data_IF_553490876918
#
_entry.id   IF_553490876918
#
_cell.length_a   1.000
_cell.length_b   1.000
_cell.length_c   1.000
_cell.angle_alpha   90.00
_cell.angle_beta   90.00
_cell.angle_gamma   90.00
#
_symmetry.space_group_name_H-M   'P 1'
#
loop_
_entity.id
_entity.type
_entity.pdbx_description
1 polymer ?
#
# COMPACT_ATOMS: atom_id res chain seq x y z
N UNK A 1 -15.43 4.30 -19.97
CA UNK A 1 -14.74 4.70 -18.38
C UNK A 1 -14.23 3.18 -19.04
N UNK A 2 -12.53 3.24 -18.84
CA UNK A 2 -12.23 2.31 -18.21
C UNK A 2 -11.87 1.69 -16.92
N UNK A 3 -11.68 0.47 -16.62
CA UNK A 3 -11.16 0.34 -14.31
C UNK A 3 -9.84 0.02 -14.28
N UNK A 4 -9.00 0.81 -13.77
CA UNK A 4 -7.81 0.84 -13.27
C UNK A 4 -8.03 -0.38 -11.69
N UNK A 5 -7.35 -1.40 -11.77
CA UNK A 5 -6.83 -2.31 -10.87
C UNK A 5 -5.54 -1.93 -9.79
N UNK A 6 -5.62 -2.28 -8.48
CA UNK A 6 -4.08 -2.87 -8.28
C UNK A 6 -4.67 -3.91 -7.05
N UNK A 7 -3.95 -4.90 -7.28
CA UNK A 7 -3.82 -6.23 -6.74
C UNK A 7 -3.20 -6.27 -4.98
N UNK A 8 -3.61 -7.24 -4.35
CA UNK A 8 -2.13 -7.57 -3.21
C UNK A 8 -1.29 -7.44 -3.74
N UNK A 9 0.17 -6.52 -3.14
CA UNK A 9 1.21 -6.70 -3.00
C UNK A 9 2.36 -7.79 -2.80
N UNK A 10 1.50 -9.02 -2.11
CA UNK A 10 2.13 -10.35 -0.96
C UNK A 10 1.04 -11.23 -1.36
N UNK A 11 1.39 -12.96 -1.26
CA UNK A 11 0.11 -13.28 -0.54
C UNK A 11 -0.26 -13.30 1.17
N UNK A 12 -1.05 -13.41 1.52
CA UNK A 12 -1.35 -12.88 2.96
C UNK A 12 -3.00 -12.90 3.30
N UNK A 13 -3.15 -12.07 4.64
CA UNK A 13 -4.89 -12.03 4.88
C UNK A 13 -4.67 -10.39 5.09
N UNK A 14 -6.09 -9.69 4.68
CA UNK A 14 -6.59 -8.55 4.89
C UNK A 14 -6.53 -8.58 6.31
N UNK A 15 -5.72 -8.23 7.20
CA UNK A 15 -5.86 -8.03 9.01
C UNK A 15 -6.09 -6.78 8.97
N UNK A 16 -5.60 -5.26 8.27
CA UNK A 16 -6.01 -4.19 8.34
C UNK A 16 -7.38 -3.62 8.56
N UNK A 17 -8.23 -4.88 8.43
CA UNK A 17 -9.78 -4.52 8.72
C UNK A 17 -9.74 -5.13 10.10
N UNK A 18 -8.94 -5.57 10.65
CA UNK A 18 -9.31 -5.98 12.13
C UNK A 18 -9.14 -4.91 13.26
N UNK A 19 -7.88 -4.39 12.98
CA UNK A 19 -8.50 -3.38 13.77
C UNK A 19 -9.25 -2.30 13.71
N UNK A 20 -9.50 -1.97 12.27
CA UNK A 20 -10.12 -1.24 11.78
C UNK A 20 -12.33 -1.92 11.82
N UNK A 21 -12.31 -3.63 12.16
CA UNK A 21 -13.43 -4.04 12.24
C UNK A 21 -13.96 -4.39 13.29
N UNK A 22 -13.25 -4.19 14.51
CA UNK A 22 -13.55 -4.30 15.51
C UNK A 22 -13.31 -3.16 16.54
N UNK A 23 -13.16 -2.04 16.24
CA UNK A 23 -12.64 -0.78 17.10
C UNK A 23 -12.01 -0.35 17.53
N UNK A 24 -10.24 -0.91 16.97
CA UNK A 24 -9.58 0.19 17.40
C UNK A 24 -9.14 0.99 16.37
N UNK A 25 -9.08 1.94 16.65
CA UNK A 25 -8.69 3.47 15.98
C UNK A 25 -7.23 3.22 14.72
N UNK A 26 -8.06 3.13 13.61
CA UNK A 26 -6.51 3.01 12.60
C UNK A 26 -6.18 4.63 12.65
N UNK A 27 -4.93 4.40 12.72
CA UNK A 27 -3.72 5.73 12.32
C UNK A 27 -4.12 6.12 10.87
N UNK A 28 -4.42 7.14 10.60
CA UNK A 28 -4.31 8.00 8.74
C UNK A 28 -2.64 7.75 9.30
N UNK A 29 -2.13 7.23 8.37
CA UNK A 29 -0.69 7.29 7.72
C UNK A 29 -0.50 8.70 6.74
N UNK A 30 -1.42 9.93 7.04
CA UNK A 30 -1.07 11.27 6.93
C UNK A 30 -2.05 11.26 5.92
N UNK A 31 -1.88 11.18 4.73
CA UNK A 31 -2.08 11.35 3.48
C UNK A 31 -3.86 10.83 2.47
N UNK A 32 -4.04 9.53 3.62
CA UNK A 32 -5.02 8.85 2.32
C UNK A 32 -6.42 8.52 3.26
N UNK A 33 -7.43 7.71 2.99
CA UNK A 33 -8.87 7.26 3.29
C UNK A 33 -8.53 6.14 2.93
N UNK A 34 -9.66 5.32 3.75
CA UNK A 34 -10.07 3.55 3.11
C UNK A 34 -8.61 3.10 3.70
N UNK A 35 -7.81 2.86 4.60
CA UNK A 35 -6.53 2.07 4.86
C UNK A 35 -6.82 0.52 4.75
N UNK A 36 -6.02 -0.19 4.38
CA UNK A 36 -6.14 -1.40 4.64
C UNK A 36 -5.06 -1.65 4.87
N UNK A 37 -4.47 -2.80 5.68
CA UNK A 37 -3.70 -3.72 5.94
C UNK A 37 -3.53 -5.41 5.49
N UNK A 38 -2.53 -5.30 4.61
CA UNK A 38 -2.14 -6.93 4.02
C UNK A 38 -0.98 -7.61 5.16
N UNK A 39 -0.55 -8.68 5.64
CA UNK A 39 0.26 -8.84 6.41
C UNK A 39 0.30 -10.66 6.37
N UNK A 40 1.32 -11.33 7.29
CA UNK A 40 1.71 -12.48 7.45
C UNK A 40 2.06 -12.40 8.92
N UNK A 41 1.48 -13.79 9.08
CA UNK A 41 1.82 -14.05 10.99
C UNK A 41 3.39 -14.27 11.27
N UNK A 42 4.09 -14.19 9.82
CA UNK A 42 5.30 -14.71 9.85
C UNK A 42 6.27 -13.25 10.31
N UNK A 43 7.70 -13.90 10.58
CA UNK A 43 8.89 -12.68 10.13
C UNK A 43 9.75 -12.50 9.28
N UNK A 44 9.54 -12.97 8.30
CA UNK A 44 10.28 -13.27 7.11
C UNK A 44 10.07 -11.56 5.99
N UNK A 45 11.18 -11.39 6.01
CA UNK A 45 11.41 -9.94 5.02
C UNK A 45 10.78 -10.47 3.85
N UNK A 46 9.82 -9.47 3.10
CA UNK A 46 8.82 -10.24 2.39
C UNK A 46 8.86 -8.86 1.33
N UNK A 47 8.68 -9.17 -0.26
CA UNK A 47 9.17 -8.18 -1.39
C UNK A 47 7.56 -7.58 -1.33
N UNK A 48 7.91 -6.33 -1.51
CA UNK A 48 6.78 -5.53 -1.96
C UNK A 48 6.52 -5.33 -3.39
N UNK A 49 5.50 -5.56 -4.17
CA UNK A 49 5.44 -5.56 -5.23
C UNK A 49 3.93 -4.48 -5.53
N UNK A 50 4.12 -3.47 -6.20
CA UNK A 50 2.99 -2.72 -7.48
C UNK A 50 2.46 -4.03 -8.28
N UNK A 51 1.42 -4.05 -8.13
CA UNK A 51 0.58 -5.18 -9.61
C UNK A 51 -0.73 -4.44 -9.70
N UNK A 52 -0.51 -3.86 -10.40
CA UNK A 52 -1.90 -3.32 -11.56
C UNK A 52 -2.19 -3.79 -12.91
N UNK A 53 -3.27 -3.61 -13.23
CA UNK A 53 -4.21 -3.85 -14.46
C UNK A 53 -3.67 -2.98 -15.46
N UNK A 54 -3.80 -4.10 -16.79
CA UNK A 54 -3.07 -4.12 -17.80
C UNK A 54 -3.29 -2.23 -18.76
N UNK A 55 -4.45 -1.63 -18.09
CA UNK A 55 -4.84 -0.56 -18.53
C UNK A 55 -4.08 1.14 -17.26
N UNK A 56 -3.53 1.05 -16.01
CA UNK A 56 -2.22 1.58 -15.39
C UNK A 56 -1.06 0.86 -16.90
N UNK A 57 -0.29 2.57 -17.18
CA UNK A 57 0.54 2.08 -18.43
C UNK A 57 1.83 3.00 -17.91
N UNK A 58 1.32 3.97 -16.85
CA UNK A 58 2.95 4.04 -15.93
C UNK A 58 2.34 4.37 -14.64
N UNK A 59 3.49 4.29 -13.76
CA UNK A 59 3.16 5.06 -12.64
C UNK A 59 4.59 6.05 -11.92
N UNK A 60 4.39 6.43 -11.47
CA UNK A 60 5.02 7.57 -10.53
C UNK A 60 5.32 7.15 -8.72
N UNK A 61 6.25 6.96 -8.64
CA UNK A 61 6.42 6.50 -7.08
C UNK A 61 7.14 7.81 -6.58
N UNK A 62 6.54 8.21 -5.54
CA UNK A 62 7.54 9.57 -4.14
C UNK A 62 7.57 8.67 -2.93
N UNK A 63 8.85 9.18 -2.32
CA UNK A 63 9.16 8.63 -1.31
C UNK A 63 9.29 9.73 -0.44
N UNK A 64 8.48 8.69 0.85
CA UNK A 64 7.69 9.43 2.03
C UNK A 64 8.40 9.09 3.56
N UNK A 65 8.89 10.13 4.39
CA UNK A 65 9.44 9.39 5.37
C UNK A 65 8.73 9.91 6.84
N UNK A 66 7.62 10.20 6.81
CA UNK A 66 6.92 10.82 8.20
C UNK A 66 6.11 10.63 8.41
N UNK A 67 5.55 8.58 8.08
CA UNK A 67 4.48 7.90 8.18
C UNK A 67 4.01 7.68 9.71
N UNK A 68 4.94 7.35 10.57
CA UNK A 68 4.62 7.20 11.58
C UNK A 68 5.88 8.05 12.62
N UNK A 69 4.76 9.00 13.44
CA UNK A 69 5.75 10.05 13.76
C UNK A 69 6.57 9.55 15.52
N UNK A 70 6.52 8.33 15.61
CA UNK A 70 6.84 7.71 17.03
C UNK A 70 8.43 7.60 16.81
N UNK A 71 9.26 6.63 15.86
CA UNK A 71 10.41 6.79 16.14
C UNK A 71 11.31 6.87 14.47
N UNK A 72 12.20 8.07 14.77
CA UNK A 72 12.92 8.62 13.74
C UNK A 72 14.50 7.76 13.33
N UNK A 73 13.79 7.29 11.95
CA UNK A 73 14.58 6.60 11.21
C UNK A 73 14.69 5.17 11.10
N UNK A 74 13.61 4.86 11.68
CA UNK A 74 12.93 3.04 11.59
C UNK A 74 12.33 3.25 10.14
N UNK A 75 12.41 2.09 9.48
CA UNK A 75 11.69 2.02 8.34
C UNK A 75 9.87 2.01 8.37
N UNK A 76 9.60 1.33 9.47
CA UNK A 76 8.22 2.15 9.78
C UNK A 76 7.79 3.56 9.56
N UNK A 77 8.53 4.44 9.36
CA UNK A 77 8.49 6.04 8.80
C UNK A 77 8.33 6.22 7.64
N UNK A 78 8.81 4.92 6.45
CA UNK A 78 8.97 5.10 4.85
C UNK A 78 7.67 5.07 4.57
N UNK A 79 7.20 5.90 3.53
CA UNK A 79 6.15 5.10 2.50
C UNK A 79 6.60 5.59 1.43
N UNK A 80 5.91 4.82 0.15
CA UNK A 80 6.17 4.91 -1.24
C UNK A 80 4.68 5.61 -1.38
N UNK A 81 4.32 6.50 -2.20
CA UNK A 81 2.94 7.22 -2.43
C UNK A 81 3.15 6.88 -4.33
N UNK A 82 2.33 5.90 -4.65
CA UNK A 82 2.55 5.21 -5.98
C UNK A 82 1.06 6.55 -6.56
N UNK A 83 1.62 7.14 -8.08
CA UNK A 83 0.88 7.68 -8.76
C UNK A 83 -0.27 6.86 -9.65
N UNK A 84 -1.23 6.68 -10.17
CA UNK A 84 -1.16 5.56 -11.54
C UNK A 84 -1.69 6.57 -12.50
N UNK A 85 -1.29 5.91 -13.70
CA UNK A 85 -2.01 6.82 -15.14
C UNK A 85 -1.62 5.88 -15.73
N UNK A 86 -2.83 6.32 -16.93
CA UNK A 86 -3.79 5.31 -17.82
C UNK A 86 -2.75 5.50 -19.24
N UNK A 87 -1.79 6.60 -19.09
CA UNK A 87 -1.00 6.59 -20.56
C UNK A 87 0.79 6.23 -19.74
N UNK A 88 1.92 6.21 -20.70
CA UNK A 88 3.28 5.86 -20.52
C UNK A 88 3.41 7.60 -20.03
N UNK A 89 4.89 7.82 -19.58
CA UNK A 89 5.27 9.11 -18.86
C UNK A 89 4.14 10.01 -18.45
N UNK A 90 3.23 9.44 -17.20
CA UNK A 90 2.97 10.12 -16.20
C UNK A 90 1.93 10.68 -16.68
N UNK A 91 1.41 10.29 -17.99
CA UNK A 91 0.28 10.89 -18.55
C UNK A 91 -1.21 10.10 -18.12
N UNK A 92 -2.26 11.13 -18.22
CA UNK A 92 -3.89 10.73 -17.37
C UNK A 92 -3.44 10.20 -16.44
N UNK A 93 -3.86 11.26 -15.38
CA UNK A 93 -3.86 10.60 -14.17
C UNK A 93 -4.91 9.73 -13.58
N UNK A 94 -5.27 8.70 -12.81
CA UNK A 94 -6.27 7.79 -12.57
C UNK A 94 -6.41 8.43 -11.19
N UNK A 95 -5.35 7.91 -10.35
CA UNK A 95 -4.98 7.77 -9.07
C UNK A 95 -4.21 7.64 -8.46
N UNK A 96 -3.78 7.29 -6.87
CA UNK A 96 -2.89 7.13 -6.36
C UNK A 96 -3.02 6.11 -5.01
N UNK A 97 -2.28 5.97 -4.55
CA UNK A 97 -1.81 4.55 -3.35
C UNK A 97 -0.97 5.48 -2.72
N UNK A 98 -1.02 4.46 -1.19
CA UNK A 98 0.04 5.11 -0.47
C UNK A 98 0.44 3.17 0.18
N UNK A 99 1.75 3.06 0.06
CA UNK A 99 2.29 1.97 0.74
C UNK A 99 2.81 2.38 1.58
N UNK A 100 3.03 2.24 3.12
CA UNK A 100 3.62 2.65 4.37
C UNK A 100 4.33 1.58 4.72
N UNK A 101 4.79 1.30 5.75
CA UNK A 101 6.09 0.48 6.60
C UNK A 101 7.01 0.02 5.28
N UNK A 102 7.82 0.79 4.43
CA UNK A 102 8.14 0.25 3.61
C UNK A 102 9.85 0.09 3.74
N UNK A 103 10.76 -0.94 3.96
CA UNK A 103 11.98 -1.26 4.33
C UNK A 103 12.86 -0.66 2.57
N UNK A 104 13.87 -0.76 2.50
CA UNK A 104 14.45 -0.85 1.50
C UNK A 104 13.88 -0.17 -0.09
N UNK A 105 13.31 0.84 0.01
CA UNK A 105 12.07 1.65 -0.84
C UNK A 105 13.29 1.44 -2.54
N UNK A 106 12.67 1.43 -3.47
CA UNK A 106 12.82 1.20 -4.49
C UNK A 106 13.65 2.56 -5.16
N UNK A 107 12.84 3.97 -4.60
CA UNK A 107 13.63 5.10 -4.74
C UNK A 107 13.40 5.84 -3.37
N UNK A 108 14.18 6.86 -2.99
CA UNK A 108 14.47 8.26 -2.21
C UNK A 108 14.01 9.12 -2.78
N UNK A 109 13.44 9.71 -3.93
CA UNK A 109 13.38 10.66 -4.46
C UNK A 109 11.63 10.67 -5.22
N UNK A 110 11.71 10.69 -6.39
CA UNK A 110 10.37 10.95 -7.13
C UNK A 110 10.63 10.45 -8.87
N UNK A 111 9.95 9.25 -9.21
CA UNK A 111 10.58 8.74 -10.28
C UNK A 111 9.38 7.79 -11.19
N UNK A 112 9.23 7.82 -12.11
CA UNK A 112 8.24 7.96 -13.48
C UNK A 112 8.58 5.98 -13.70
N UNK A 113 7.80 5.19 -13.97
CA UNK A 113 7.58 3.95 -14.52
C UNK A 113 7.09 3.65 -15.16
N UNK A 114 7.47 3.75 -16.59
CA UNK A 114 6.61 2.65 -17.55
C UNK A 114 5.84 0.88 -17.44
N UNK A 115 5.76 0.62 -16.25
CA UNK A 115 5.06 -0.35 -15.46
C UNK A 115 4.09 -0.65 -15.34
N UNK A 116 3.08 -1.54 -15.08
CA UNK A 116 2.46 -1.80 -14.87
C UNK A 116 2.82 -2.79 -13.39
N UNK A 117 4.29 -3.14 -13.54
CA UNK A 117 4.00 -4.07 -12.29
C UNK A 117 5.81 -3.74 -12.25
N UNK A 118 5.93 -3.50 -10.24
CA UNK A 118 7.06 -3.24 -9.88
C UNK A 118 7.65 -3.34 -8.80
N UNK A 119 8.73 -4.15 -8.20
CA UNK A 119 9.60 -4.11 -7.13
C UNK A 119 9.21 -2.77 -6.02
N UNK A 120 7.94 -2.94 -5.14
CA UNK A 120 8.28 -1.25 -4.54
C UNK A 120 9.49 -1.29 -3.30
N UNK A 121 9.11 -2.21 -2.90
CA UNK A 121 10.62 -2.19 -1.65
C UNK A 121 10.59 -3.53 -0.48
N UNK A 122 10.49 -3.66 0.35
CA UNK A 122 10.28 -4.80 1.46
C UNK A 122 9.34 -4.69 2.46
N UNK A 123 8.38 -5.33 2.87
CA UNK A 123 7.43 -5.28 3.84
C UNK A 123 8.64 -5.69 5.17
N UNK A 124 8.86 -5.17 6.30
CA UNK A 124 9.63 -5.74 7.35
C UNK A 124 8.68 -6.61 8.70
N UNK A 125 9.05 -7.51 9.37
CA UNK A 125 8.23 -7.50 10.64
C UNK A 125 8.02 -6.18 11.80
N UNK A 126 7.21 -6.05 11.67
CA UNK A 126 6.93 -5.37 13.05
C UNK A 126 8.06 -5.66 14.16
N UNK A 127 9.05 -4.86 14.58
CA UNK A 127 9.74 -4.66 15.49
C UNK A 127 9.71 -3.61 16.18
N UNK A 128 8.56 -2.83 16.34
CA UNK A 128 7.89 -1.38 16.98
C UNK A 128 7.34 -2.14 18.17
N UNK A 129 8.52 -1.55 19.22
CA UNK A 129 7.78 -1.23 20.58
C UNK A 129 7.09 -0.68 20.42
N UNK A 130 5.79 -0.68 20.33
CA UNK A 130 5.14 0.33 20.01
C UNK A 130 4.00 -0.16 21.82
N UNK A 131 4.20 0.83 22.19
CA UNK A 131 4.22 0.50 23.71
C UNK A 131 2.16 0.07 23.92
N UNK A 132 2.60 -0.82 24.98
CA UNK A 132 1.17 -1.81 25.04
C UNK A 132 0.18 -1.13 24.93
N UNK A 133 -0.24 0.24 24.90
CA UNK A 133 -1.66 0.81 24.50
C UNK A 133 -1.61 0.98 22.98
N UNK A 134 -0.89 0.60 21.94
CA UNK A 134 -0.99 0.02 20.51
C UNK A 134 -1.36 -0.64 19.77
N UNK A 135 -2.10 -1.30 19.63
CA UNK A 135 -2.63 -2.52 19.06
C UNK A 135 -1.27 -2.96 17.97
N UNK A 136 -0.30 -2.73 17.36
CA UNK A 136 0.43 -3.17 16.09
C UNK A 136 0.51 -4.75 15.58
N UNK A 137 0.64 -5.03 14.80
CA UNK A 137 0.40 -6.08 13.80
C UNK A 137 1.94 -6.69 14.27
N UNK A 138 1.74 -8.03 14.70
CA UNK A 138 2.93 -8.82 15.32
C UNK A 138 3.32 -9.90 13.55
N UNK A 139 4.10 -9.11 12.81
CA UNK A 139 4.46 -9.74 11.56
C UNK A 139 4.30 -8.90 10.51
N UNK A 140 4.92 -9.27 9.63
CA UNK A 140 5.38 -8.79 8.86
C UNK A 140 3.90 -8.25 7.81
N UNK A 141 4.12 -7.15 7.19
CA UNK A 141 2.66 -6.08 7.10
C UNK A 141 3.20 -4.80 5.86
N UNK A 142 1.88 -4.80 5.06
CA UNK A 142 1.63 -3.05 4.83
C UNK A 142 0.77 -2.59 4.97
N UNK A 143 1.11 -1.26 5.06
CA UNK A 143 -0.11 -0.63 5.84
C UNK A 143 -0.54 0.28 4.03
N UNK A 144 -2.13 0.05 3.76
CA UNK A 144 -2.05 0.75 2.37
C UNK A 144 -2.84 1.96 2.21
N UNK A 145 -3.12 2.73 1.55
CA UNK A 145 -4.16 3.92 1.58
C UNK A 145 -4.30 4.03 0.28
N UNK A 146 -5.33 4.62 0.06
CA UNK A 146 -5.69 5.19 -1.42
C UNK A 146 -6.45 6.86 -1.50
N UNK A 147 -5.99 7.78 -2.30
CA UNK A 147 -6.53 8.95 -2.60
C UNK A 147 -8.27 9.19 -3.28
N UNK A 148 -8.97 10.13 -2.26
CA UNK A 148 -10.37 9.32 -2.13
C UNK A 148 -11.32 9.97 -3.70
N UNK A 149 -10.14 10.26 -4.75
CA UNK A 149 -11.48 10.32 -5.77
C UNK A 149 -11.38 8.56 -6.56
N UNK A 150 -12.65 8.32 -6.44
CA UNK A 150 -13.74 7.29 -7.46
C UNK A 150 -13.12 5.56 -7.25
N UNK A 151 -12.35 5.35 -6.02
CA UNK A 151 -11.59 4.53 -5.56
C UNK A 151 -12.92 3.17 -4.92
N UNK A 152 -13.33 2.05 -5.33
CA UNK A 152 -13.68 0.58 -4.55
C UNK A 152 -12.80 -0.04 -3.70
N UNK A 153 -13.34 -0.44 -3.07
CA UNK A 153 -12.66 -1.91 -2.13
C UNK A 153 -13.23 -2.97 -2.12
N UNK A 154 -13.01 -4.00 -2.67
CA UNK A 154 -13.58 -5.50 -2.43
C UNK A 154 -13.04 -6.38 -1.31
N UNK A 155 -12.38 -6.01 -0.15
CA UNK A 155 -12.20 -7.03 0.98
C UNK A 155 -13.07 -6.90 1.89
N UNK A 156 -13.24 -8.27 2.49
CA UNK A 156 -13.76 -8.25 3.84
C UNK A 156 -12.54 -8.51 4.72
N UNK A 157 -13.05 -8.55 6.31
CA UNK A 157 -12.26 -8.97 7.06
C UNK A 157 -11.91 -10.20 7.28
N UNK A 158 -9.83 -10.02 7.46
CA UNK A 158 -9.43 -11.76 7.44
C UNK A 158 -9.70 -12.52 5.98
N UNK A 159 -10.34 -11.16 5.04
CA UNK A 159 -10.03 -12.22 3.70
C UNK A 159 -8.19 -12.62 3.03
N UNK A 160 -8.15 -14.02 2.63
CA UNK A 160 -7.09 -14.21 1.97
C UNK A 160 -7.31 -13.50 1.02
N UNK A 161 -5.91 -12.97 0.95
CA UNK A 161 -5.02 -12.28 -0.38
C UNK A 161 -4.58 -12.95 -0.99
N UNK A 162 -3.88 -12.93 -2.56
CA UNK A 162 -3.49 -13.47 -3.54
C UNK A 162 -2.46 -12.89 -4.22
N UNK A 163 -1.28 -12.57 -4.20
CA UNK A 163 -0.66 -11.60 -4.77
C UNK A 163 -0.61 -11.57 -5.83
N UNK A 164 -0.78 -10.78 -7.09
CA UNK A 164 -1.30 -9.96 -8.43
C UNK A 164 -2.84 -10.74 -8.87
N UNK A 165 -3.29 -10.88 -8.12
CA UNK A 165 -4.87 -12.07 -8.23
C UNK A 165 -6.15 -11.05 -7.70
N UNK A 166 -5.63 -11.09 -6.47
CA UNK A 166 -6.74 -10.13 -5.57
C UNK A 166 -6.70 -9.06 -5.79
N UNK A 167 -7.91 -8.41 -6.52
CA UNK A 167 -7.80 -6.87 -6.15
C UNK A 167 -7.87 -6.10 -5.28
N UNK A 168 -7.86 -4.81 -4.78
CA UNK A 168 -7.47 -4.36 -3.37
C UNK A 168 -8.17 -2.98 -3.72
N UNK A 169 -7.97 -2.53 -4.56
CA UNK A 169 -8.18 -1.31 -4.99
C UNK A 169 -8.72 -0.87 -6.63
N UNK A 170 -10.22 -0.21 -6.99
CA UNK A 170 -10.21 -0.18 -8.37
C UNK A 170 -10.76 1.57 -8.78
N UNK A 171 -9.84 1.95 -9.38
CA UNK A 171 -10.84 3.65 -9.64
C UNK A 171 -11.16 3.18 -11.46
N UNK A 172 -11.90 4.06 -11.22
CA UNK A 172 -12.64 4.55 -12.95
C UNK A 172 -12.35 5.97 -13.77
N UNK A 173 -11.56 5.80 -14.57
CA UNK A 173 -11.29 7.32 -15.13
C UNK A 173 -11.73 7.10 -17.02
N UNK A 174 -11.87 8.25 -17.40
CA UNK A 174 -11.64 8.51 -18.51
C UNK A 174 -10.35 8.88 -19.07
N UNK A 175 -9.25 7.66 -19.40
CA UNK A 175 -8.54 7.92 -19.99
C UNK A 175 -8.51 6.30 -20.81
#
# INVERSE_FOLDING_TARGET
>A
MAYFYVYAPFNGANWGQNTYCFNNAPHPSRYYCCPIDIGRPNNDVTPIYFYGSSNIRSIRVIFDNQVCNSIPGDPWENALKVELFGQLDAQCYVGALSYSHVANPITTGTQVYNANYIKLGDASPDTCNCNQNFLCYNGVHVHMERSSNGASISLACWAPVYAATTWIYRWSAAC
#
